data_IF_960090096552
#
_entry.id   IF_960090096552
#
_cell.length_a   1.000
_cell.length_b   1.000
_cell.length_c   1.000
_cell.angle_alpha   90.00
_cell.angle_beta   90.00
_cell.angle_gamma   90.00
#
_symmetry.space_group_name_H-M   'P 1'
#
loop_
_entity.id
_entity.type
_entity.pdbx_description
1 polymer ?
#
# COMPACT_ATOMS: atom_id res chain seq x y z
N UNK A 1 8.15 12.24 -2.96
CA UNK A 1 6.87 12.81 -2.36
C UNK A 1 5.37 11.92 -2.30
N UNK A 2 5.29 12.35 -4.03
CA UNK A 2 3.44 11.83 -4.21
C UNK A 2 3.30 10.87 -4.36
N UNK A 3 3.96 9.65 -4.47
CA UNK A 3 3.98 8.11 -3.86
C UNK A 3 3.67 7.84 -2.88
N UNK A 4 4.56 8.20 -1.82
CA UNK A 4 4.07 8.21 -0.44
C UNK A 4 2.51 8.61 0.02
N UNK A 5 2.10 9.58 -0.52
CA UNK A 5 0.75 10.31 0.22
C UNK A 5 -0.64 9.52 -0.64
N UNK A 6 0.16 8.78 -2.26
CA UNK A 6 -0.75 7.54 -2.89
C UNK A 6 -0.94 6.10 -2.06
N UNK A 7 0.03 6.19 -1.73
CA UNK A 7 0.11 4.40 -0.96
C UNK A 7 -0.63 5.07 0.06
N UNK A 8 -0.52 5.65 1.59
CA UNK A 8 -0.70 6.34 2.52
C UNK A 8 -2.50 6.36 2.35
N UNK A 9 -2.80 7.42 1.38
CA UNK A 9 -4.08 7.47 0.91
C UNK A 9 -4.90 6.33 0.71
N UNK A 10 -4.38 5.49 -0.35
CA UNK A 10 -5.36 3.97 -0.30
C UNK A 10 -5.30 3.40 0.65
N UNK A 11 -4.15 2.53 1.74
CA UNK A 11 -4.31 2.36 3.05
C UNK A 11 -5.54 2.70 3.79
N UNK A 12 -5.63 4.30 4.61
CA UNK A 12 -6.35 4.50 4.69
C UNK A 12 -7.31 4.59 4.61
N UNK A 13 -7.55 5.24 3.14
CA UNK A 13 -9.11 4.74 2.35
C UNK A 13 -9.53 2.92 2.80
N UNK A 14 -9.10 1.92 2.70
CA UNK A 14 -9.59 0.56 2.79
C UNK A 14 -9.17 -0.28 4.03
N UNK A 15 -8.56 0.54 5.22
CA UNK A 15 -8.66 0.21 6.12
C UNK A 15 -9.85 0.43 6.77
N UNK A 16 -10.58 -0.56 7.87
CA UNK A 16 -11.87 -0.43 8.75
C UNK A 16 -11.57 0.07 9.74
N UNK A 17 -12.47 1.03 10.47
CA UNK A 17 -12.26 1.76 11.65
C UNK A 17 -11.82 0.80 13.02
N UNK A 18 -11.20 1.33 13.88
CA UNK A 18 -10.08 0.70 14.42
C UNK A 18 -9.13 -0.04 14.25
N UNK A 19 -8.93 -0.86 12.43
CA UNK A 19 -7.88 -0.95 11.88
C UNK A 19 -6.12 -0.60 11.82
N UNK A 20 -5.38 -0.52 11.52
CA UNK A 20 -3.76 -0.24 11.66
C UNK A 20 -2.92 0.14 10.35
N UNK A 21 -2.50 0.88 10.02
CA UNK A 21 -1.81 0.95 8.90
C UNK A 21 -0.30 1.26 9.74
N UNK A 22 0.79 0.28 8.98
CA UNK A 22 2.59 0.18 9.41
C UNK A 22 2.82 1.00 8.25
N UNK A 23 3.65 1.97 8.26
CA UNK A 23 5.12 2.38 7.77
C UNK A 23 6.13 1.93 8.59
N UNK A 24 6.49 1.53 7.81
CA UNK A 24 8.64 0.74 8.18
C UNK A 24 9.28 1.11 6.38
N UNK A 25 10.83 0.90 7.76
CA UNK A 25 11.85 1.24 6.95
C UNK A 25 12.85 0.99 6.94
N UNK A 26 13.84 -0.01 5.68
CA UNK A 26 14.73 -0.91 6.15
C UNK A 26 16.05 -0.46 4.99
N UNK A 27 17.53 -0.64 5.57
CA UNK A 27 18.24 0.16 5.28
C UNK A 27 18.73 -1.39 4.45
N UNK A 28 18.83 -2.07 3.64
CA UNK A 28 19.56 -3.54 2.63
C UNK A 28 20.87 -3.26 3.25
N UNK A 29 21.72 -4.69 3.27
CA UNK A 29 23.13 -4.94 3.31
C UNK A 29 24.05 -4.13 1.89
N UNK A 30 23.09 -4.14 1.14
CA UNK A 30 23.54 -3.39 -0.28
C UNK A 30 23.80 -1.92 -0.21
N UNK A 31 23.08 -1.66 0.59
CA UNK A 31 22.40 0.12 0.51
C UNK A 31 21.20 0.74 0.05
N UNK A 32 20.21 -0.32 0.11
CA UNK A 32 18.85 0.21 -0.96
C UNK A 32 17.96 0.30 0.50
N UNK A 33 17.21 1.60 0.33
CA UNK A 33 16.19 1.68 0.81
C UNK A 33 15.11 1.28 0.82
N UNK A 34 14.16 0.07 1.38
CA UNK A 34 13.24 -0.45 1.25
C UNK A 34 12.08 0.74 2.28
N UNK A 35 11.05 0.82 1.56
CA UNK A 35 9.73 1.52 2.51
C UNK A 35 8.53 0.93 2.03
N UNK A 36 7.87 0.51 3.14
CA UNK A 36 6.66 -0.35 2.92
C UNK A 36 5.39 0.32 4.02
N UNK A 37 4.51 0.30 3.31
CA UNK A 37 2.84 0.70 3.85
C UNK A 37 2.70 -0.86 3.87
N UNK A 38 2.02 -1.08 4.93
CA UNK A 38 0.85 -2.37 5.16
C UNK A 38 0.05 -1.72 6.11
N UNK A 39 -1.28 -2.62 5.74
CA UNK A 39 -2.58 -2.10 6.51
C UNK A 39 -3.30 -3.61 6.36
N UNK A 40 -4.23 -3.83 7.40
CA UNK A 40 -5.15 -4.58 7.58
C UNK A 40 -6.46 -4.36 7.16
N UNK A 41 -7.07 -3.75 6.25
CA UNK A 41 -7.69 -3.62 5.47
C UNK A 41 -8.63 -4.83 4.85
N UNK A 42 -8.97 -4.17 3.52
CA UNK A 42 -10.31 -5.28 2.73
C UNK A 42 -9.52 -6.20 2.15
N UNK A 43 -8.17 -5.56 1.65
CA UNK A 43 -7.09 -6.48 0.73
C UNK A 43 -7.41 -6.05 -0.65
N UNK A 44 -6.81 -6.65 -1.64
CA UNK A 44 -6.85 -6.83 -2.81
C UNK A 44 -7.24 -7.99 -3.57
N UNK A 45 -8.93 -9.05 -4.59
CA UNK A 45 -8.28 -10.10 -4.72
C UNK A 45 -7.25 -10.31 -5.49
N UNK A 46 -6.59 -11.41 -5.22
CA UNK A 46 -5.42 -12.28 -6.14
C UNK A 46 -5.64 -12.32 -7.82
N UNK A 47 -6.62 -12.29 -8.33
CA UNK A 47 -6.77 -11.99 -9.62
C UNK A 47 -6.74 -10.17 -10.06
N UNK A 48 -7.53 -9.48 -9.32
CA UNK A 48 -7.55 -8.11 -9.45
C UNK A 48 -5.73 -7.22 -9.12
N UNK A 49 -4.99 -8.19 -8.58
CA UNK A 49 -3.62 -7.56 -8.30
C UNK A 49 -3.12 -6.42 -9.30
N UNK A 50 -3.24 -7.49 -10.58
CA UNK A 50 -2.98 -6.32 -12.03
C UNK A 50 -3.26 -5.19 -12.66
N UNK A 51 -4.65 -5.22 -12.57
CA UNK A 51 -5.76 -4.15 -12.59
C UNK A 51 -5.42 -3.01 -11.74
N UNK A 52 -5.24 -3.21 -10.23
CA UNK A 52 -5.15 -2.30 -9.45
C UNK A 52 -3.58 -1.75 -9.70
N UNK A 53 -2.45 -2.30 -10.49
CA UNK A 53 -1.42 -1.75 -10.95
C UNK A 53 -1.70 -0.97 -11.89
N UNK A 54 -1.94 -0.69 -12.58
CA UNK A 54 -2.09 0.07 -13.47
C UNK A 54 -2.64 1.19 -13.82
N UNK A 55 -2.39 2.48 -13.89
CA UNK A 55 -2.28 4.14 -14.07
C UNK A 55 -4.29 4.21 -13.82
N UNK A 56 -4.20 4.75 -12.83
CA UNK A 56 -5.75 4.44 -12.44
C UNK A 56 -6.69 3.85 -12.49
N UNK A 57 -5.81 2.14 -12.23
CA UNK A 57 -6.85 0.84 -11.75
C UNK A 57 -7.33 1.15 -10.57
N UNK A 58 -8.89 0.81 -10.63
CA UNK A 58 -9.46 0.33 -9.54
C UNK A 58 -10.66 -0.27 -9.76
N UNK A 59 -10.65 -1.33 -8.46
CA UNK A 59 -11.70 -2.39 -8.79
C UNK A 59 -12.60 -2.26 -7.59
N UNK A 60 -13.96 -2.99 -8.12
CA UNK A 60 -14.78 -2.94 -7.29
C UNK A 60 -15.34 -3.97 -6.12
#
# INVERSE_FOLDING_TARGET
RQIMLNLLSNAAKFTHEGGSIDLTTRISEAGDLTIAVRDNGIGIPGDKLAEVMEPFGQVD
#
